data_IF_169349246199
#
_entry.id   IF_169349246199
#
_cell.length_a   1.000
_cell.length_b   1.000
_cell.length_c   1.000
_cell.angle_alpha   90.00
_cell.angle_beta   90.00
_cell.angle_gamma   90.00
#
_symmetry.space_group_name_H-M   'P 1'
#
loop_
_entity.id
_entity.type
_entity.pdbx_description
1 polymer ?
#
# COMPACT_ATOMS: atom_id res chain seq x y z
N UNK A 1 5.58 -7.10 -25.23
CA UNK A 1 4.40 -7.73 -24.23
C UNK A 1 4.59 -6.10 -23.00
N UNK A 2 3.76 -5.49 -23.29
CA UNK A 2 3.96 -4.51 -22.12
C UNK A 2 4.15 -5.14 -20.82
N UNK A 3 5.54 -4.03 -20.63
CA UNK A 3 6.05 -4.41 -18.96
C UNK A 3 4.86 -4.33 -18.09
N UNK A 4 4.05 -4.94 -17.11
CA UNK A 4 3.70 -4.25 -15.75
C UNK A 4 4.23 -3.53 -14.75
N UNK A 5 3.15 -2.34 -15.47
CA UNK A 5 4.11 -0.96 -14.23
C UNK A 5 3.98 -1.50 -12.45
N UNK A 6 4.94 -0.94 -12.27
CA UNK A 6 5.43 -1.88 -10.89
C UNK A 6 4.03 -1.22 -9.33
N UNK A 7 3.62 -1.94 -9.16
CA UNK A 7 2.52 -1.27 -7.77
C UNK A 7 3.45 -0.43 -7.17
N UNK A 8 2.41 0.24 -6.19
CA UNK A 8 2.87 1.70 -5.29
C UNK A 8 2.25 1.37 -4.26
N UNK A 9 3.68 1.38 -2.75
CA UNK A 9 3.44 1.51 -1.68
C UNK A 9 2.88 2.39 -0.95
N UNK A 10 1.77 2.82 -0.23
CA UNK A 10 1.47 4.40 0.28
C UNK A 10 1.42 3.78 1.89
N UNK A 11 2.34 4.62 2.32
CA UNK A 11 2.49 4.26 4.21
C UNK A 11 2.21 5.45 4.14
N UNK A 12 1.16 5.42 5.91
CA UNK A 12 1.28 7.11 6.80
C UNK A 12 2.20 6.84 7.29
N UNK A 13 2.76 7.91 7.35
CA UNK A 13 3.80 8.37 8.69
C UNK A 13 3.47 8.45 9.70
N UNK A 14 1.97 9.33 9.92
CA UNK A 14 1.36 9.49 11.53
C UNK A 14 0.98 8.08 11.58
N UNK A 15 0.80 7.15 11.01
CA UNK A 15 0.14 5.95 11.92
C UNK A 15 0.70 4.50 11.48
N UNK A 16 1.56 4.58 10.65
CA UNK A 16 2.11 3.57 10.56
C UNK A 16 1.22 3.11 9.02
N UNK A 17 0.45 2.89 8.78
CA UNK A 17 -0.56 2.54 8.43
C UNK A 17 -0.03 2.23 6.59
N UNK A 18 0.05 0.78 6.00
CA UNK A 18 0.74 0.69 4.88
C UNK A 18 -0.44 -0.22 3.54
N UNK A 19 -0.34 0.66 2.57
CA UNK A 19 -1.38 -0.33 1.78
C UNK A 19 -0.68 -0.20 0.21
N UNK A 20 -0.67 -0.95 -0.61
CA UNK A 20 -0.24 -1.87 -1.58
C UNK A 20 -1.43 -1.35 -2.75
N UNK A 21 -1.00 -0.19 -4.02
CA UNK A 21 -1.74 0.00 -4.62
C UNK A 21 -1.38 -0.50 -6.17
N UNK A 22 -1.83 -1.67 -6.76
CA UNK A 22 -1.80 -2.00 -8.18
C UNK A 22 -1.73 -1.37 -9.06
N UNK A 23 -0.82 -1.31 -9.76
CA UNK A 23 -0.73 -0.10 -11.06
C UNK A 23 -1.38 -0.63 -12.19
N UNK A 24 -2.41 -0.95 -12.76
CA UNK A 24 -3.21 -1.30 -14.23
C UNK A 24 -3.21 -0.76 -15.30
N UNK A 25 -2.94 0.58 -15.34
CA UNK A 25 -2.12 1.72 -16.41
C UNK A 25 -1.25 2.38 -15.98
N UNK A 26 -0.97 3.50 -17.10
CA UNK A 26 0.15 4.50 -17.16
C UNK A 26 -0.20 5.56 -15.62
N UNK A 27 -1.65 5.39 -15.04
CA UNK A 27 -2.02 6.12 -14.18
C UNK A 27 -2.36 5.74 -12.66
N UNK A 28 -1.76 5.72 -11.42
CA UNK A 28 -1.93 4.60 -10.24
C UNK A 28 -3.35 6.10 -9.83
N UNK A 29 -4.32 5.64 -8.95
CA UNK A 29 -5.21 6.71 -7.95
C UNK A 29 -4.65 6.19 -6.40
N UNK A 30 -4.13 7.31 -6.11
CA UNK A 30 -3.77 7.00 -4.84
C UNK A 30 -4.54 8.15 -4.18
N UNK A 31 -5.21 7.68 -2.67
CA UNK A 31 -5.88 8.47 -1.43
C UNK A 31 -4.75 9.35 -1.24
N UNK A 32 -5.81 10.51 -0.94
CA UNK A 32 -5.22 11.87 -0.58
C UNK A 32 -5.07 11.80 1.02
N UNK A 33 -5.68 11.14 1.81
CA UNK A 33 -5.73 10.68 3.05
C UNK A 33 -5.59 8.92 3.77
N UNK A 34 -4.95 8.98 4.48
CA UNK A 34 -4.64 7.93 5.28
C UNK A 34 -6.14 7.12 5.58
N UNK A 35 -6.65 6.19 5.14
CA UNK A 35 -7.95 5.42 5.69
C UNK A 35 -8.04 4.93 7.06
N UNK A 36 -6.75 5.00 7.41
CA UNK A 36 -7.07 4.52 9.08
C UNK A 36 -7.04 5.86 10.10
N UNK A 37 -6.52 6.36 9.68
CA UNK A 37 -6.35 8.05 10.87
C UNK A 37 -6.61 9.33 10.50
N UNK A 38 -7.03 9.33 8.76
CA UNK A 38 -7.67 10.61 8.18
C UNK A 38 -6.00 11.58 7.38
N UNK A 39 -4.94 11.39 8.13
CA UNK A 39 -3.65 12.12 7.78
C UNK A 39 -3.32 11.95 6.71
N UNK A 40 -2.82 13.23 6.05
CA UNK A 40 -2.87 13.73 4.63
C UNK A 40 -0.98 13.36 4.88
N UNK A 41 -0.29 12.98 5.82
CA UNK A 41 1.26 12.76 5.71
C UNK A 41 1.14 11.32 5.26
N UNK A 42 1.23 11.32 4.15
CA UNK A 42 0.83 9.81 3.25
C UNK A 42 3.08 9.75 2.55
N UNK A 43 3.63 8.78 2.82
CA UNK A 43 4.91 8.70 1.47
C UNK A 43 4.37 7.52 0.76
N UNK A 44 4.55 7.62 -0.58
CA UNK A 44 4.46 7.27 -1.36
C UNK A 44 5.45 6.69 -2.04
N UNK A 45 5.73 5.04 -1.81
CA UNK A 45 7.18 4.29 -2.91
C UNK A 45 6.66 3.63 -3.62
N UNK A 46 7.35 3.00 -5.11
CA UNK A 46 7.53 1.90 -5.97
C UNK A 46 7.46 0.75 -4.92
N UNK A 47 6.43 -0.35 -4.92
CA UNK A 47 6.37 -1.43 -3.97
C UNK A 47 7.33 -1.89 -4.95
N UNK A 48 8.58 -2.68 -3.68
CA UNK A 48 9.42 -3.45 -4.31
C UNK A 48 9.54 -4.86 -4.00
N UNK A 49 9.46 -5.87 -4.87
CA UNK A 49 9.37 -7.54 -4.67
C UNK A 49 9.36 -7.95 -3.06
N UNK A 50 9.80 -7.35 -2.26
CA UNK A 50 9.76 -7.63 -0.65
C UNK A 50 8.20 -7.26 0.06
N UNK A 51 7.79 -6.21 -0.53
CA UNK A 51 6.88 -5.59 -0.41
C UNK A 51 5.34 -6.23 -0.62
N UNK A 52 5.74 -7.36 -1.45
CA UNK A 52 4.03 -8.17 -1.78
C UNK A 52 4.34 -9.49 -0.64
N UNK A 53 5.46 -9.84 -0.45
CA UNK A 53 5.55 -10.67 0.72
C UNK A 53 4.68 -9.84 2.33
N UNK A 54 5.76 -8.44 2.38
CA UNK A 54 4.81 -7.65 3.37
C UNK A 54 3.48 -7.28 3.82
N UNK A 55 2.74 -7.19 2.55
CA UNK A 55 1.52 -7.01 2.55
C UNK A 55 0.35 -8.03 2.63
N UNK A 56 0.93 -9.40 2.12
CA UNK A 56 0.38 -10.58 2.45
C UNK A 56 0.29 -10.96 4.22
N UNK A 57 1.48 -10.79 4.71
CA UNK A 57 1.74 -10.70 6.23
C UNK A 57 1.18 -9.83 6.65
N UNK A 58 0.78 -8.67 6.70
CA UNK A 58 0.36 -7.50 7.12
C UNK A 58 -1.60 -7.95 6.60
N UNK A 59 -1.97 -8.77 5.48
CA UNK A 59 -3.19 -8.91 5.72
C UNK A 59 -3.50 -10.27 6.53
N UNK A 60 -2.66 -10.89 6.47
CA UNK A 60 -2.66 -12.14 7.34
C UNK A 60 -3.03 -12.12 9.25
N UNK A 61 -1.86 -10.70 9.39
CA UNK A 61 -1.90 -10.53 10.83
C UNK A 61 -3.45 -9.57 11.04
N UNK A 62 -4.06 -8.70 10.03
CA UNK A 62 -5.15 -7.97 10.19
C UNK A 62 -6.60 -9.37 10.28
N UNK A 63 -6.58 -10.53 9.87
CA UNK A 63 -7.17 -11.59 9.98
C UNK A 63 -7.24 -12.49 11.38
N UNK A 64 -5.68 -12.39 11.56
CA UNK A 64 -5.44 -13.18 13.18
C UNK A 64 -6.04 -12.38 13.92
N UNK A 65 -5.78 -11.01 14.29
CA UNK A 65 -6.15 -9.63 15.51
C UNK A 65 -7.85 -10.10 14.89
N UNK A 66 -8.61 -9.95 14.29
CA UNK A 66 -10.13 -10.10 14.06
C UNK A 66 -10.58 -11.13 14.56
N UNK A 67 -10.54 -12.03 16.06
CA UNK A 67 -11.26 -12.87 16.16
C UNK A 67 -11.62 -13.03 17.26
#
# INVERSE_FOLDING_TARGET
MPIPAPPMKLTCRSCGCRHVYPQRSDAVVLPGECAACGSEDLERTVAGPLDGAAALAELTLHRLKGG
#
